data_IF_854113312712
#
_entry.id   IF_854113312712
#
_cell.length_a   1.000
_cell.length_b   1.000
_cell.length_c   1.000
_cell.angle_alpha   90.00
_cell.angle_beta   90.00
_cell.angle_gamma   90.00
#
_symmetry.space_group_name_H-M   'P 1'
#
loop_
_entity.id
_entity.type
_entity.pdbx_description
1 polymer ?
#
# COMPACT_ATOMS: atom_id res chain seq x y z
N UNK A 1 27.12 -2.86 -10.08
CA UNK A 1 25.83 -3.48 -10.46
C UNK A 1 26.88 -4.62 -11.88
N UNK A 2 26.29 -6.11 -11.41
CA UNK A 2 26.98 -6.67 -13.30
C UNK A 2 25.66 -6.80 -14.25
N UNK A 3 26.12 -6.58 -15.89
CA UNK A 3 25.29 -6.58 -16.17
C UNK A 3 24.62 -7.83 -16.64
N UNK A 4 24.50 -9.23 -15.93
CA UNK A 4 23.73 -10.14 -15.68
C UNK A 4 22.66 -9.70 -14.88
N UNK A 5 22.83 -9.37 -13.39
CA UNK A 5 22.08 -9.24 -12.53
C UNK A 5 20.83 -7.86 -12.92
N UNK A 6 21.54 -7.47 -13.70
CA UNK A 6 20.73 -5.41 -14.11
C UNK A 6 19.86 -6.20 -14.89
N UNK A 7 19.67 -7.18 -15.90
CA UNK A 7 18.14 -7.81 -16.55
C UNK A 7 17.37 -8.61 -15.48
N UNK A 8 18.00 -9.28 -14.26
CA UNK A 8 16.51 -10.06 -13.49
C UNK A 8 16.46 -9.06 -12.56
N UNK A 9 16.90 -8.08 -11.96
CA UNK A 9 16.10 -6.94 -11.52
C UNK A 9 16.01 -6.00 -11.95
N UNK A 10 14.98 -4.94 -12.59
CA UNK A 10 15.23 -3.67 -13.46
C UNK A 10 14.92 -2.66 -12.38
N UNK A 11 15.41 -2.79 -10.94
CA UNK A 11 15.01 -2.01 -10.20
C UNK A 11 16.80 -1.79 -9.64
N UNK A 12 17.58 -3.12 -9.72
CA UNK A 12 18.72 -3.01 -9.32
C UNK A 12 19.26 -3.49 -8.03
N UNK A 13 18.21 -3.39 -7.60
CA UNK A 13 18.37 -3.82 -5.64
C UNK A 13 18.94 -5.06 -5.20
N UNK A 14 19.46 -5.51 -4.28
CA UNK A 14 19.36 -6.54 -3.33
C UNK A 14 18.33 -6.60 -2.02
N UNK A 15 17.69 -7.93 -1.91
CA UNK A 15 17.50 -9.06 -2.68
C UNK A 15 16.93 -9.45 -3.82
N UNK A 16 17.42 -10.59 -4.56
CA UNK A 16 16.70 -11.30 -5.23
C UNK A 16 16.87 -12.94 -5.27
N UNK A 17 16.42 -13.74 -5.89
CA UNK A 17 16.27 -15.27 -6.14
C UNK A 17 15.91 -15.45 -7.29
N UNK A 18 16.43 -16.83 -7.81
CA UNK A 18 16.03 -17.44 -8.42
C UNK A 18 15.45 -19.24 -8.24
N UNK A 19 14.36 -19.05 -7.62
CA UNK A 19 13.58 -20.96 -7.57
C UNK A 19 12.93 -21.44 -8.66
N UNK A 20 13.80 -22.11 -9.57
CA UNK A 20 13.36 -22.89 -10.57
C UNK A 20 13.17 -21.52 -11.82
N UNK A 21 13.71 -20.91 -12.30
CA UNK A 21 13.70 -19.64 -13.18
C UNK A 21 12.86 -19.45 -12.97
N UNK A 22 12.47 -18.82 -11.49
CA UNK A 22 10.95 -17.91 -11.24
C UNK A 22 11.60 -16.77 -10.33
N UNK A 23 11.98 -15.73 -11.06
CA UNK A 23 13.15 -14.79 -10.33
C UNK A 23 12.38 -13.75 -9.64
N UNK A 24 12.71 -13.34 -8.25
CA UNK A 24 11.52 -12.33 -7.61
C UNK A 24 12.46 -11.91 -6.96
N UNK A 25 12.32 -10.14 -6.37
CA UNK A 25 12.90 -9.57 -6.08
C UNK A 25 12.71 -8.75 -4.57
N UNK A 26 12.59 -7.51 -3.43
CA UNK A 26 12.10 -7.47 -2.79
C UNK A 26 12.02 -8.64 -1.76
N UNK A 27 12.34 -8.10 -0.46
CA UNK A 27 12.96 -8.99 1.07
C UNK A 27 11.52 -9.57 1.23
N UNK A 28 10.90 -8.72 1.22
CA UNK A 28 9.18 -8.93 1.87
C UNK A 28 8.58 -9.90 0.93
N UNK A 29 8.10 -9.64 -0.35
CA UNK A 29 7.66 -10.75 -1.36
C UNK A 29 8.31 -11.74 -1.30
N UNK A 30 9.60 -11.92 -0.83
CA UNK A 30 10.50 -13.06 -1.29
C UNK A 30 10.47 -13.98 0.19
N UNK A 31 9.61 -13.08 1.39
CA UNK A 31 9.67 -14.16 2.52
C UNK A 31 8.72 -14.46 2.57
N UNK A 32 7.80 -14.27 2.13
CA UNK A 32 6.07 -14.32 1.47
C UNK A 32 5.87 -15.42 0.51
N UNK A 33 6.64 -15.45 0.13
CA UNK A 33 6.68 -16.75 -1.02
C UNK A 33 7.45 -17.54 -0.86
N UNK A 34 8.64 -17.97 0.23
CA UNK A 34 9.54 -19.09 0.13
C UNK A 34 8.66 -19.43 2.38
N UNK A 35 8.28 -18.39 2.57
CA UNK A 35 6.81 -19.15 3.56
C UNK A 35 5.74 -20.29 2.51
N UNK A 36 5.46 -19.69 2.03
CA UNK A 36 4.45 -20.21 0.98
C UNK A 36 4.72 -21.47 0.33
N UNK A 37 5.27 -21.65 -0.31
CA UNK A 37 5.83 -22.44 -0.80
C UNK A 37 6.71 -23.81 -0.35
N UNK A 38 7.57 -23.11 0.66
CA UNK A 38 8.46 -24.16 1.69
C UNK A 38 7.94 -24.71 3.36
N UNK A 39 7.05 -24.00 3.75
CA UNK A 39 7.05 -24.09 5.34
C UNK A 39 6.36 -25.17 5.59
N UNK A 40 6.51 -26.39 6.70
CA UNK A 40 6.04 -27.33 6.88
C UNK A 40 4.05 -27.05 7.11
N UNK A 41 4.28 -25.90 8.06
CA UNK A 41 3.29 -25.51 8.45
C UNK A 41 2.53 -24.00 8.38
N UNK A 42 1.91 -23.30 8.84
CA UNK A 42 1.27 -21.78 8.41
C UNK A 42 1.79 -20.91 9.24
N UNK A 43 2.61 -21.94 10.71
CA UNK A 43 2.78 -20.56 11.90
C UNK A 43 3.43 -19.35 11.52
N UNK A 44 4.41 -19.25 10.59
CA UNK A 44 4.98 -18.27 10.37
C UNK A 44 4.45 -17.32 9.48
N UNK A 45 3.64 -17.73 8.43
CA UNK A 45 2.53 -16.90 8.09
C UNK A 45 1.02 -16.98 8.00
N UNK A 46 0.07 -17.16 9.01
CA UNK A 46 -0.86 -18.22 9.16
C UNK A 46 -2.13 -18.12 8.03
N UNK A 47 -2.93 -19.13 7.78
CA UNK A 47 -3.95 -18.74 6.81
C UNK A 47 -4.87 -18.15 7.01
N UNK A 48 -5.26 -18.76 8.09
CA UNK A 48 -6.41 -17.54 8.96
C UNK A 48 -6.12 -16.30 8.99
N UNK A 49 -7.06 -15.38 8.30
CA UNK A 49 -7.27 -14.45 7.36
C UNK A 49 -7.22 -12.86 9.30
N UNK A 50 -7.61 -12.92 10.16
CA UNK A 50 -7.19 -12.17 11.17
C UNK A 50 -5.85 -12.34 11.64
N UNK A 51 -5.16 -13.29 12.01
CA UNK A 51 -3.80 -13.95 12.01
C UNK A 51 -2.69 -13.00 11.03
N UNK A 52 -3.20 -13.39 9.47
CA UNK A 52 -2.50 -12.91 8.47
C UNK A 52 -2.34 -11.52 8.40
N UNK A 53 -3.52 -11.02 8.57
CA UNK A 53 -3.96 -9.04 8.76
C UNK A 53 -2.96 -9.06 9.62
N UNK A 54 -2.93 -9.20 10.99
CA UNK A 54 -1.54 -9.01 11.87
C UNK A 54 -0.32 -8.94 11.31
N UNK A 55 -0.21 -10.02 10.48
CA UNK A 55 1.68 -10.17 9.99
C UNK A 55 1.74 -9.45 8.89
N UNK A 56 0.74 -9.27 8.05
CA UNK A 56 0.77 -8.62 6.93
C UNK A 56 0.67 -6.81 7.57
N UNK A 57 0.11 -6.58 8.34
CA UNK A 57 0.30 -5.02 8.69
C UNK A 57 1.15 -4.76 9.59
N UNK A 58 2.11 -6.11 10.26
CA UNK A 58 3.85 -5.51 10.73
C UNK A 58 4.60 -5.72 9.49
N UNK A 59 4.54 -6.37 8.28
CA UNK A 59 5.37 -6.36 7.54
C UNK A 59 5.30 -5.35 6.76
N UNK A 60 4.20 -4.79 6.51
CA UNK A 60 3.65 -3.11 5.58
C UNK A 60 4.54 -2.13 6.31
N UNK A 61 3.89 -1.98 7.71
CA UNK A 61 4.60 -1.23 8.71
C UNK A 61 6.13 -1.43 8.35
N UNK A 62 6.94 -2.20 8.75
CA UNK A 62 7.93 -2.42 8.33
C UNK A 62 8.84 -1.93 7.33
N UNK A 63 8.02 -2.36 6.20
CA UNK A 63 8.83 -2.17 4.58
C UNK A 63 8.73 -0.62 4.66
N UNK A 64 7.71 0.72 5.07
CA UNK A 64 7.68 1.69 4.77
C UNK A 64 8.18 2.81 6.00
N UNK A 65 7.73 2.25 6.97
CA UNK A 65 8.13 3.10 8.28
C UNK A 65 9.07 2.30 9.42
N UNK A 66 9.44 1.11 9.70
CA UNK A 66 10.40 0.91 10.68
C UNK A 66 11.66 0.50 9.79
N UNK A 67 11.63 0.21 8.94
CA UNK A 67 13.18 0.40 7.62
C UNK A 67 13.46 1.69 7.28
N UNK A 68 12.68 2.80 6.98
CA UNK A 68 13.17 3.68 6.54
C UNK A 68 13.41 4.51 7.58
N UNK A 69 12.67 4.28 8.61
CA UNK A 69 13.33 5.51 9.84
C UNK A 69 14.45 4.77 10.56
N UNK A 70 14.64 3.80 10.50
CA UNK A 70 16.07 2.61 10.60
C UNK A 70 17.08 3.72 9.86
N UNK A 71 17.16 3.56 8.50
CA UNK A 71 18.24 3.71 7.55
C UNK A 71 18.59 5.33 8.29
N UNK A 72 17.41 6.02 8.28
CA UNK A 72 17.91 7.37 8.45
C UNK A 72 18.68 7.88 9.90
N UNK A 73 18.21 7.02 11.05
CA UNK A 73 18.91 6.57 12.09
C UNK A 73 19.98 5.90 11.93
N UNK A 74 20.38 5.48 11.42
CA UNK A 74 21.40 3.93 10.86
C UNK A 74 22.97 4.94 10.64
N UNK A 75 22.50 6.14 9.51
CA UNK A 75 23.56 6.63 9.68
C UNK A 75 24.03 7.78 10.77
N UNK A 76 23.44 7.93 11.86
CA UNK A 76 23.85 8.54 12.79
C UNK A 76 24.05 7.53 13.82
N UNK A 77 23.43 6.61 13.81
CA UNK A 77 23.96 5.26 14.78
C UNK A 77 25.17 4.77 14.65
N UNK A 78 25.09 4.29 13.10
CA UNK A 78 27.02 3.90 12.88
C UNK A 78 28.23 4.72 13.71
N UNK A 79 28.04 6.10 14.37
CA UNK A 79 28.82 6.91 15.23
C UNK A 79 28.35 6.53 17.07
N UNK A 80 27.21 6.36 17.17
CA UNK A 80 26.79 6.29 18.79
C UNK A 80 26.78 4.32 19.04
N UNK A 81 27.38 4.08 18.58
CA UNK A 81 27.77 2.59 19.34
C UNK A 81 26.40 1.35 19.30
N UNK A 82 26.63 0.20 19.56
CA UNK A 82 27.15 -0.99 20.54
C UNK A 82 25.65 -1.16 21.35
N UNK A 83 25.17 -2.45 21.88
CA UNK A 83 24.50 -2.77 22.65
C UNK A 83 22.66 -2.95 22.84
N UNK A 84 22.35 -4.04 22.59
CA UNK A 84 21.26 -5.10 23.00
C UNK A 84 19.73 -4.56 23.64
N UNK A 85 18.79 -5.38 22.59
CA UNK A 85 17.91 -6.64 22.36
C UNK A 85 16.66 -5.95 23.23
N UNK A 86 15.22 -5.85 23.32
CA UNK A 86 14.37 -6.81 23.49
C UNK A 86 13.19 -6.08 24.40
N UNK A 87 11.83 -7.00 25.04
CA UNK A 87 11.15 -8.10 24.55
C UNK A 87 9.44 -6.82 23.60
N UNK A 88 8.55 -7.37 23.61
CA UNK A 88 7.61 -9.17 23.63
C UNK A 88 6.10 -8.57 23.03
N UNK A 89 5.22 -9.69 23.30
CA UNK A 89 4.10 -9.42 22.72
C UNK A 89 2.79 -10.11 23.93
N UNK A 90 2.18 -9.55 23.52
CA UNK A 90 0.61 -10.14 24.21
C UNK A 90 -0.80 -10.32 22.95
N UNK A 91 -1.49 -11.10 23.40
CA UNK A 91 -3.02 -11.31 22.25
C UNK A 91 -4.14 -11.86 23.18
N UNK A 92 -5.39 -11.79 22.46
CA UNK A 92 -6.56 -11.94 22.69
C UNK A 92 -7.45 -12.89 22.03
N UNK A 93 -9.08 -13.50 22.05
CA UNK A 93 -9.53 -13.86 21.13
C UNK A 93 -10.69 -13.75 21.61
N UNK A 94 -11.93 -13.02 21.12
CA UNK A 94 -13.30 -12.92 20.71
C UNK A 94 -13.78 -13.73 19.57
N UNK A 95 -15.59 -14.37 20.12
CA UNK A 95 -16.23 -15.04 19.12
C UNK A 95 -17.07 -14.52 18.41
N UNK A 96 -17.37 -14.62 17.15
CA UNK A 96 -17.87 -13.90 16.01
C UNK A 96 -19.19 -13.40 15.99
N UNK A 97 -20.12 -12.33 16.20
CA UNK A 97 -21.72 -11.42 15.66
C UNK A 97 -21.17 -10.61 14.50
N UNK A 98 -21.58 -11.56 13.15
CA UNK A 98 -21.78 -10.36 11.45
C UNK A 98 -22.00 -9.33 11.75
N UNK A 99 -21.41 -8.35 12.21
CA UNK A 99 -21.88 -6.88 11.96
C UNK A 99 -21.35 -6.57 10.74
N UNK A 100 -21.71 -5.33 10.15
CA UNK A 100 -21.43 -4.73 9.04
C UNK A 100 -19.62 -3.90 9.41
N UNK A 101 -19.05 -4.48 8.54
CA UNK A 101 -17.24 -3.83 8.99
C UNK A 101 -17.62 -2.35 8.01
N UNK A 102 -17.04 -1.80 9.99
CA UNK A 102 -16.87 0.36 9.74
C UNK A 102 -15.40 0.32 9.47
N UNK A 103 -15.55 1.60 8.06
CA UNK A 103 -14.29 2.13 7.83
C UNK A 103 -14.36 3.65 8.45
N UNK A 104 -13.65 4.14 9.45
CA UNK A 104 -13.44 5.36 9.24
C UNK A 104 -12.45 6.21 8.70
N UNK A 105 -12.82 7.12 7.76
CA UNK A 105 -12.06 7.50 6.28
C UNK A 105 -12.46 8.78 6.14
N UNK A 106 -11.66 9.51 4.97
CA UNK A 106 -11.60 11.23 4.42
C UNK A 106 -12.38 10.34 2.87
N UNK A 107 -12.97 11.23 1.75
CA UNK A 107 -13.01 11.09 0.89
C UNK A 107 -12.16 10.90 -0.23
N UNK A 108 -11.30 11.98 0.21
CA UNK A 108 -10.35 12.18 -0.98
C UNK A 108 -8.80 11.61 -0.55
N UNK A 109 -8.88 10.94 0.99
CA UNK A 109 -7.51 10.03 1.07
C UNK A 109 -7.23 9.09 0.32
N UNK A 110 -6.09 9.34 -0.74
CA UNK A 110 -5.22 7.81 -1.63
C UNK A 110 -5.56 6.55 -0.80
N UNK A 111 -4.93 6.29 0.37
CA UNK A 111 -5.24 5.20 0.58
C UNK A 111 -7.08 4.71 1.21
N UNK A 112 -7.60 5.84 1.45
CA UNK A 112 -9.28 5.41 1.84
C UNK A 112 -9.81 5.13 0.54
N UNK A 113 -9.14 5.97 -0.79
CA UNK A 113 -10.01 5.31 -2.08
C UNK A 113 -9.50 4.33 -2.38
N UNK A 114 -8.31 3.68 -1.91
CA UNK A 114 -8.40 2.23 -2.05
C UNK A 114 -9.04 1.20 -1.92
N UNK A 115 -9.07 1.41 0.06
CA UNK A 115 -10.27 0.66 0.60
C UNK A 115 -10.97 0.66 0.06
N UNK A 116 -12.02 1.55 -0.46
CA UNK A 116 -13.11 1.47 -1.02
C UNK A 116 -13.03 0.67 -2.28
N UNK A 117 -12.43 0.83 -3.31
CA UNK A 117 -12.53 0.26 -4.66
C UNK A 117 -12.39 -1.19 -4.33
N UNK A 118 -11.23 -1.63 -3.40
CA UNK A 118 -10.95 -2.81 -3.22
C UNK A 118 -12.25 -3.48 -2.57
N UNK A 119 -12.60 -2.75 -1.33
CA UNK A 119 -14.11 -3.26 -1.13
C UNK A 119 -15.46 -3.36 -2.06
N UNK A 120 -15.32 -2.43 -2.98
CA UNK A 120 -16.14 -2.61 -3.98
C UNK A 120 -15.83 -3.53 -5.04
N UNK A 121 -14.17 -4.04 -5.20
CA UNK A 121 -14.35 -4.93 -6.22
C UNK A 121 -14.23 -6.49 -5.80
N UNK A 122 -14.58 -6.36 -4.18
CA UNK A 122 -14.93 -7.81 -3.48
C UNK A 122 -16.30 -8.23 -3.89
N UNK A 123 -17.20 -6.79 -3.12
CA UNK A 123 -18.53 -7.03 -3.21
C UNK A 123 -18.65 -7.19 -1.81
N UNK A 124 -17.85 -6.37 -0.94
CA UNK A 124 -18.11 -5.89 -0.13
C UNK A 124 -18.73 -4.74 0.49
N UNK A 125 -19.46 -4.40 1.43
CA UNK A 125 -20.08 -3.18 2.46
C UNK A 125 -19.34 -2.37 2.78
N UNK A 126 -19.05 -1.50 3.18
CA UNK A 126 -18.43 -1.15 3.74
C UNK A 126 -19.70 0.42 4.64
N UNK A 127 -19.33 0.12 6.09
CA UNK A 127 -20.56 1.43 6.95
C UNK A 127 -18.97 2.34 6.89
N UNK A 128 -19.41 3.40 6.26
CA UNK A 128 -18.32 5.03 6.11
C UNK A 128 -18.83 5.36 7.32
N UNK A 129 -18.01 6.06 8.37
CA UNK A 129 -17.62 6.55 9.02
C UNK A 129 -16.68 7.97 9.06
N UNK A 130 -17.16 9.38 7.78
CA UNK A 130 -16.42 10.28 7.81
C UNK A 130 -15.72 10.72 9.37
N UNK A 131 -14.29 10.73 9.09
CA UNK A 131 -13.33 11.77 9.98
C UNK A 131 -13.51 12.70 9.25
N UNK A 132 -13.46 14.30 10.41
CA UNK A 132 -13.04 15.31 9.81
C UNK A 132 -11.46 15.77 10.31
N UNK A 133 -10.19 15.86 9.65
CA UNK A 133 -9.25 16.86 10.31
C UNK A 133 -9.49 18.06 10.16
N UNK A 134 -10.06 19.05 9.76
CA UNK A 134 -10.61 20.29 9.91
C UNK A 134 -10.89 20.58 11.18
N UNK A 135 -11.61 19.39 12.25
CA UNK A 135 -12.38 19.34 13.22
C UNK A 135 -11.33 18.88 14.37
N UNK A 136 -10.44 18.39 13.83
CA UNK A 136 -9.68 17.57 14.63
C UNK A 136 -10.39 16.17 15.45
N UNK A 137 -10.71 15.28 15.10
CA UNK A 137 -12.05 14.54 15.36
C UNK A 137 -11.36 13.51 15.45
N UNK A 138 -9.57 13.06 14.66
CA UNK A 138 -8.91 12.07 14.76
C UNK A 138 -7.62 11.83 16.22
N UNK A 139 -8.03 13.68 16.59
CA UNK A 139 -7.48 13.52 18.13
C UNK A 139 -8.38 13.62 19.46
N UNK A 140 -9.36 12.81 19.10
CA UNK A 140 -10.41 12.72 20.43
C UNK A 140 -10.15 11.84 21.06
N UNK A 141 -10.26 11.63 21.93
CA UNK A 141 -10.08 10.21 23.09
C UNK A 141 -10.77 9.23 22.61
N UNK A 142 -11.80 9.13 22.07
CA UNK A 142 -13.02 8.16 21.46
C UNK A 142 -12.03 7.52 20.18
N UNK A 143 -11.52 8.47 19.34
CA UNK A 143 -10.97 7.81 17.99
C UNK A 143 -9.64 7.33 18.61
N UNK A 144 -8.50 8.36 19.48
CA UNK A 144 -7.35 8.10 19.86
C UNK A 144 -7.20 6.62 20.71
N UNK A 145 -8.23 5.78 21.10
CA UNK A 145 -8.47 4.61 22.11
C UNK A 145 -8.84 3.18 20.78
N UNK A 146 -9.57 3.89 20.29
CA UNK A 146 -9.59 2.69 18.88
C UNK A 146 -8.04 2.72 17.92
N UNK A 147 -7.39 3.91 17.55
CA UNK A 147 -6.58 4.26 17.03
C UNK A 147 -5.66 4.94 17.32
N UNK A 148 -4.98 4.74 18.21
CA UNK A 148 -3.69 6.20 19.16
C UNK A 148 -2.51 6.84 18.04
N UNK A 149 -3.50 6.57 17.17
CA UNK A 149 -2.03 7.19 15.99
C UNK A 149 -3.13 7.87 15.06
N UNK A 150 -4.21 8.29 15.55
CA UNK A 150 -4.84 9.32 14.47
C UNK A 150 -4.99 9.77 13.49
N UNK A 151 -5.35 8.17 12.53
CA UNK A 151 -4.90 8.28 11.22
C UNK A 151 -6.13 7.59 10.74
N UNK A 152 -6.17 7.63 9.24
CA UNK A 152 -7.18 7.14 8.54
C UNK A 152 -6.47 6.49 7.08
N UNK A 153 -7.17 4.99 6.76
CA UNK A 153 -8.27 4.60 6.93
C UNK A 153 -8.38 3.55 7.82
N UNK A 154 -9.24 3.25 9.15
CA UNK A 154 -8.90 1.94 10.11
C UNK A 154 -10.28 1.86 9.51
N UNK A 155 -10.17 0.73 9.97
CA UNK A 155 -11.52 -0.43 9.53
C UNK A 155 -11.91 -1.35 11.11
N UNK A 156 -12.84 -1.58 11.37
CA UNK A 156 -13.47 -2.43 12.52
C UNK A 156 -14.43 -3.39 11.97
N UNK A 157 -13.47 -4.53 12.67
CA UNK A 157 -14.54 -5.74 11.79
C UNK A 157 -14.91 -6.50 13.01
N UNK A 158 -16.02 -6.57 13.28
CA UNK A 158 -16.46 -7.29 14.75
C UNK A 158 -15.99 -7.06 15.57
N UNK A 159 -14.99 -6.06 15.85
CA UNK A 159 -13.86 -5.66 17.03
C UNK A 159 -12.64 -5.97 16.60
N UNK A 160 -12.21 -6.30 15.53
CA UNK A 160 -11.31 -6.61 14.58
C UNK A 160 -10.77 -5.28 14.42
N UNK A 161 -10.05 -4.58 14.51
CA UNK A 161 -9.73 -3.71 14.39
C UNK A 161 -8.13 -3.51 13.41
N UNK A 162 -7.91 -2.97 12.31
CA UNK A 162 -6.93 -2.81 11.37
C UNK A 162 -6.56 -1.24 11.50
N UNK A 163 -5.62 -0.66 11.95
CA UNK A 163 -5.24 0.68 12.26
C UNK A 163 -3.25 0.94 12.29
N UNK A 164 -3.07 1.85 11.99
CA UNK A 164 -1.48 2.22 12.08
C UNK A 164 -0.66 2.13 13.26
N UNK A 165 0.42 2.02 12.85
CA UNK A 165 1.26 1.66 14.56
C UNK A 165 2.53 2.38 14.61
N UNK A 166 2.84 3.04 13.43
CA UNK A 166 3.55 4.86 13.63
C UNK A 166 3.49 5.76 13.23
N UNK A 167 3.72 7.00 13.39
CA UNK A 167 3.35 8.36 12.89
C UNK A 167 3.63 8.70 11.51
N UNK A 168 4.02 7.51 10.80
CA UNK A 168 4.45 8.04 9.28
C UNK A 168 3.66 7.10 8.03
N UNK A 169 2.74 7.52 7.87
CA UNK A 169 2.28 7.07 6.32
C UNK A 169 1.93 6.28 5.96
N UNK A 170 0.46 5.45 5.57
CA UNK A 170 -0.36 5.65 4.47
C UNK A 170 0.20 4.17 3.81
N UNK A 171 0.93 3.04 4.79
CA UNK A 171 1.12 1.53 4.61
C UNK A 171 -0.38 0.93 4.57
N UNK A 172 -1.45 1.18 5.64
CA UNK A 172 -2.30 0.11 6.39
C UNK A 172 -3.24 -0.07 5.49
N UNK A 173 -3.58 0.45 4.39
CA UNK A 173 -4.39 0.49 3.00
C UNK A 173 -4.16 -0.64 2.42
N UNK A 174 -3.23 -1.16 2.26
CA UNK A 174 -2.64 -2.47 1.77
C UNK A 174 -2.98 -3.73 2.19
N UNK A 175 -2.50 -3.41 3.35
CA UNK A 175 -2.83 -4.89 4.23
C UNK A 175 -4.28 -4.45 4.63
N UNK A 176 -4.86 -3.70 4.32
CA UNK A 176 -6.54 -3.79 5.07
C UNK A 176 -6.94 -4.48 3.59
N UNK A 177 -7.00 -4.58 2.47
CA UNK A 177 -7.24 -5.01 1.24
C UNK A 177 -6.91 -6.04 0.96
N UNK A 178 -5.44 -6.33 1.77
CA UNK A 178 -4.92 -8.03 1.59
C UNK A 178 -6.21 -8.59 2.34
N UNK A 179 -6.15 -8.43 4.03
CA UNK A 179 -7.50 -9.11 4.70
C UNK A 179 -8.37 -8.96 4.26
N UNK A 180 -9.04 -8.39 3.68
CA UNK A 180 -10.45 -8.03 3.01
C UNK A 180 -10.78 -9.28 1.93
N UNK A 181 -9.30 -9.49 1.20
CA UNK A 181 -9.50 -10.62 0.12
C UNK A 181 -9.80 -12.12 0.76
N UNK A 182 -8.54 -12.23 1.59
CA UNK A 182 -8.50 -13.42 2.64
C UNK A 182 -9.69 -13.50 2.71
N UNK A 183 -10.93 -12.89 3.64
CA UNK A 183 -11.60 -13.22 4.54
C UNK A 183 -12.98 -12.95 3.87
N UNK A 184 -13.02 -12.56 2.57
CA UNK A 184 -14.52 -11.68 2.14
C UNK A 184 -14.76 -12.32 0.52
N UNK A 185 -13.32 -12.47 0.05
CA UNK A 185 -12.89 -12.84 -1.44
C UNK A 185 -14.05 -14.16 -2.08
N UNK A 186 -14.50 -14.12 -2.90
CA UNK A 186 -15.58 -14.91 -3.55
C UNK A 186 -14.80 -15.97 -3.85
N UNK A 187 -13.89 -15.88 -4.56
CA UNK A 187 -12.61 -16.24 -5.40
C UNK A 187 -11.30 -15.83 -5.42
N UNK A 188 -10.00 -16.02 -5.12
CA UNK A 188 -9.13 -15.62 -5.66
C UNK A 188 -8.34 -15.16 -6.80
N UNK A 189 -9.35 -14.44 -7.21
CA UNK A 189 -8.93 -13.74 -8.94
C UNK A 189 -8.13 -12.79 -8.67
N UNK A 190 -8.71 -11.62 -7.83
CA UNK A 190 -8.35 -10.36 -7.02
C UNK A 190 -6.79 -10.87 -6.14
N UNK A 191 -7.03 -11.63 -5.74
CA UNK A 191 -5.58 -12.04 -4.75
C UNK A 191 -5.22 -13.57 -4.92
N UNK A 192 -4.56 -13.95 -5.77
CA UNK A 192 -4.28 -15.55 -5.88
C UNK A 192 -3.91 -16.18 -4.66
N UNK A 193 -4.42 -17.61 -4.67
CA UNK A 193 -3.71 -18.72 -3.52
C UNK A 193 -2.25 -19.12 -3.79
N UNK A 194 -2.07 -18.97 -5.79
CA UNK A 194 -1.05 -19.66 -5.83
C UNK A 194 0.29 -18.87 -5.40
N UNK A 195 1.33 -19.65 -4.99
CA UNK A 195 2.72 -18.64 -4.65
C UNK A 195 3.48 -17.69 -5.46
N UNK A 196 3.02 -18.25 -6.76
CA UNK A 196 3.72 -17.57 -7.89
C UNK A 196 2.86 -16.30 -8.17
N UNK A 197 1.89 -16.53 -8.31
CA UNK A 197 1.06 -15.20 -8.80
C UNK A 197 0.98 -14.76 -7.65
N UNK A 198 0.87 -14.79 -6.19
CA UNK A 198 0.58 -14.18 -5.14
C UNK A 198 1.69 -13.51 -4.65
N UNK A 199 3.23 -13.82 -4.62
CA UNK A 199 3.99 -13.15 -5.21
C UNK A 199 4.32 -11.71 -6.19
N UNK A 200 3.84 -11.92 -6.94
CA UNK A 200 4.00 -11.19 -7.81
C UNK A 200 2.91 -10.22 -7.82
N UNK A 201 1.38 -10.23 -6.93
CA UNK A 201 0.60 -8.94 -6.70
C UNK A 201 1.35 -8.51 -5.51
N UNK A 202 1.77 -9.37 -4.50
CA UNK A 202 2.79 -8.92 -3.12
C UNK A 202 3.58 -7.87 -3.47
N UNK A 203 4.47 -8.35 -4.45
CA UNK A 203 5.76 -7.47 -4.85
C UNK A 203 5.22 -5.94 -6.06
N UNK A 204 3.79 -6.29 -6.71
CA UNK A 204 3.23 -4.82 -6.91
C UNK A 204 2.83 -3.98 -5.81
N UNK A 205 2.05 -4.39 -4.81
CA UNK A 205 1.98 -3.75 -3.68
C UNK A 205 2.74 -3.24 -2.45
N UNK A 206 4.23 -3.92 -2.52
CA UNK A 206 4.91 -3.43 -2.00
C UNK A 206 5.75 -2.37 -2.49
N UNK A 207 5.89 -2.23 -4.03
CA UNK A 207 6.78 -1.45 -4.74
C UNK A 207 5.56 -0.20 -4.79
N UNK A 208 4.13 -0.33 -5.10
CA UNK A 208 3.09 0.78 -5.08
C UNK A 208 3.46 1.76 -3.69
N UNK A 209 3.71 0.77 -2.95
CA UNK A 209 4.12 1.44 -1.04
C UNK A 209 5.05 2.25 -1.03
N UNK A 210 6.49 1.23 -1.42
CA UNK A 210 7.82 2.03 -1.09
C UNK A 210 8.77 2.69 -1.72
N UNK A 211 7.87 2.74 -3.18
CA UNK A 211 8.49 3.29 -4.79
C UNK A 211 7.87 4.49 -4.96
N UNK A 212 6.51 4.06 -5.34
CA UNK A 212 5.74 4.60 -6.64
C UNK A 212 4.57 5.80 -5.62
N UNK A 213 3.87 5.75 -4.38
CA UNK A 213 3.53 6.61 -3.61
C UNK A 213 4.37 7.17 -2.66
N UNK A 214 5.46 6.60 -2.21
CA UNK A 214 6.42 6.99 -1.88
C UNK A 214 7.03 8.32 -2.28
N UNK A 215 7.59 8.39 -3.28
CA UNK A 215 8.01 9.31 -4.32
C UNK A 215 6.86 10.14 -4.43
N UNK A 216 5.42 10.24 -4.20
CA UNK A 216 4.61 10.82 -4.43
C UNK A 216 4.59 11.45 -2.98
N UNK A 217 4.75 11.16 -2.01
CA UNK A 217 4.80 11.70 -0.70
C UNK A 217 5.76 12.39 -0.37
N UNK A 218 6.83 11.97 -0.58
CA UNK A 218 8.18 13.08 -0.43
C UNK A 218 8.12 13.68 -1.18
N UNK A 219 7.57 14.54 -2.47
CA UNK A 219 7.39 15.31 -2.97
C UNK A 219 6.44 16.62 -2.74
N UNK A 220 5.14 15.72 -2.92
CA UNK A 220 4.00 16.63 -3.29
C UNK A 220 3.34 17.00 -1.39
N UNK A 221 4.46 15.78 -0.35
CA UNK A 221 3.44 16.31 0.84
C UNK A 221 4.02 17.61 1.61
N UNK A 222 5.41 17.59 1.39
CA UNK A 222 5.99 19.11 1.98
C UNK A 222 5.68 19.99 1.30
N UNK A 223 5.17 20.05 0.25
CA UNK A 223 5.00 21.35 -1.03
C UNK A 223 3.34 21.54 -0.41
N UNK A 224 2.11 20.57 -0.19
CA UNK A 224 0.81 21.21 0.38
C UNK A 224 1.16 21.46 2.07
N UNK A 225 1.53 20.83 2.61
CA UNK A 225 1.59 20.86 3.74
C UNK A 225 2.36 21.96 4.92
N UNK A 226 4.12 21.93 4.50
CA UNK A 226 4.70 22.86 4.99
C UNK A 226 5.03 24.00 3.83
N UNK A 227 4.40 23.92 2.74
CA UNK A 227 4.95 25.13 2.10
C UNK A 227 6.20 25.15 1.43
N UNK A 228 6.86 23.97 1.57
CA UNK A 228 8.10 24.00 0.84
C UNK A 228 8.62 23.94 -0.41
N UNK A 229 9.55 24.51 -1.14
CA UNK A 229 9.98 24.73 -2.44
C UNK A 229 9.45 23.41 -3.12
N UNK A 230 9.65 23.60 -4.35
CA UNK A 230 9.55 22.21 -4.87
C UNK A 230 10.85 21.75 -5.36
N UNK A 231 11.09 20.33 -4.84
CA UNK A 231 12.52 19.46 -5.15
C UNK A 231 12.70 18.95 -6.47
N UNK A 232 13.59 19.45 -7.07
CA UNK A 232 14.17 18.40 -8.50
C UNK A 232 13.94 17.15 -8.31
N UNK A 233 15.16 16.73 -7.78
CA UNK A 233 15.66 15.16 -7.04
C UNK A 233 14.07 14.79 -6.79
N UNK A 234 13.49 15.22 -6.01
CA UNK A 234 12.23 13.93 -5.44
C UNK A 234 11.08 14.54 -6.79
N UNK A 235 11.20 15.02 -7.70
CA UNK A 235 10.34 15.00 -8.76
C UNK A 235 10.71 14.34 -9.95
N UNK A 236 12.24 13.86 -9.89
CA UNK A 236 13.06 12.87 -10.88
C UNK A 236 12.66 11.32 -10.20
N UNK A 237 12.64 11.23 -8.87
CA UNK A 237 12.40 10.10 -8.08
C UNK A 237 10.58 9.34 -8.78
N UNK A 238 9.69 10.01 -8.55
CA UNK A 238 8.24 10.13 -9.08
C UNK A 238 8.83 9.54 -11.01
N UNK A 239 9.60 10.07 -11.87
CA UNK A 239 9.57 9.87 -12.90
C UNK A 239 10.47 8.09 -12.94
N UNK A 240 11.17 7.84 -11.83
CA UNK A 240 12.00 6.53 -11.73
C UNK A 240 11.10 5.66 -11.42
N UNK A 241 10.05 6.08 -10.64
CA UNK A 241 9.20 5.65 -10.43
C UNK A 241 7.97 4.49 -11.33
N UNK A 242 7.27 5.85 -12.00
CA UNK A 242 6.80 5.52 -13.66
C UNK A 242 7.77 4.74 -14.11
N UNK A 243 8.67 5.05 -14.66
CA UNK A 243 9.58 4.28 -15.46
C UNK A 243 9.43 2.28 -15.25
N UNK A 244 9.36 2.38 -13.57
CA UNK A 244 9.19 0.76 -13.57
C UNK A 244 8.23 0.33 -13.87
N UNK A 245 7.01 1.10 -13.32
CA UNK A 245 5.61 0.69 -14.08
C UNK A 245 5.59 0.42 -15.59
N UNK A 246 6.08 1.66 -16.01
CA UNK A 246 6.02 1.02 -17.64
C UNK A 246 6.74 0.18 -18.33
N UNK A 247 7.68 -0.54 -17.05
CA UNK A 247 8.33 -1.21 -17.76
C UNK A 247 7.77 -2.70 -17.18
N UNK A 248 6.65 -3.02 -16.05
CA UNK A 248 5.93 -3.85 -15.45
C UNK A 248 4.46 -4.15 -16.63
N UNK A 249 4.35 -3.02 -17.31
CA UNK A 249 3.44 -3.19 -17.75
C UNK A 249 3.78 -3.24 -19.69
N UNK A 250 4.93 -3.96 -19.69
CA UNK A 250 5.80 -3.98 -20.92
C UNK A 250 4.95 -5.24 -22.02
N UNK A 251 3.94 -5.42 -22.99
CA UNK A 251 3.35 -6.67 -23.23
C UNK A 251 2.26 -7.27 -22.10
N UNK A 252 1.79 -6.52 -21.11
CA UNK A 252 1.25 -7.13 -20.02
C UNK A 252 -0.18 -6.34 -20.17
N UNK A 253 -1.35 -6.72 -19.91
CA UNK A 253 -2.61 -5.99 -19.66
C UNK A 253 -3.04 -5.30 -18.23
N UNK A 254 -2.19 -5.90 -17.17
CA UNK A 254 -2.19 -5.62 -15.63
C UNK A 254 -0.96 -5.72 -14.92
N UNK A 255 -0.81 -5.14 -13.81
CA UNK A 255 0.86 -4.97 -13.14
C UNK A 255 0.75 -6.33 -12.72
N UNK A 256 0.15 -7.50 -12.27
CA UNK A 256 0.58 -8.56 -12.01
C UNK A 256 0.27 -9.97 -12.65
N UNK A 257 -0.40 -9.73 -13.65
CA UNK A 257 -0.17 -10.87 -14.35
C UNK A 257 -1.33 -10.77 -15.40
N UNK A 258 -2.14 -11.66 -15.93
CA UNK A 258 -3.54 -12.05 -16.90
C UNK A 258 -4.60 -11.48 -17.09
N UNK A 259 -5.05 -10.90 -15.48
CA UNK A 259 -6.29 -10.30 -14.67
C UNK A 259 -6.29 -9.43 -13.95
N UNK A 260 -6.87 -8.37 -13.61
CA UNK A 260 -6.85 -7.24 -12.50
C UNK A 260 -6.90 -8.23 -11.32
N UNK A 261 -5.78 -7.80 -10.37
CA UNK A 261 -5.81 -7.85 -8.91
C UNK A 261 -5.38 -6.63 -8.23
N UNK A 262 -5.36 -6.63 -7.07
CA UNK A 262 -5.36 -5.60 -5.61
C UNK A 262 -4.36 -4.78 -5.92
N UNK A 263 -3.37 -5.51 -7.01
CA UNK A 263 -1.85 -4.44 -7.25
C UNK A 263 -2.56 -3.11 -7.93
N UNK A 264 -3.53 -3.97 -9.29
CA UNK A 264 -3.89 -2.86 -10.02
C UNK A 264 -4.77 -2.03 -9.39
N UNK A 265 -5.40 -2.04 -8.48
CA UNK A 265 -6.23 -1.49 -7.46
C UNK A 265 -5.51 -0.66 -6.84
N UNK A 266 -4.64 -0.46 -6.17
CA UNK A 266 -3.23 0.21 -5.42
C UNK A 266 -2.86 1.05 -6.45
N UNK A 267 -2.50 0.60 -7.33
CA UNK A 267 -0.98 1.22 -8.43
C UNK A 267 -2.31 2.39 -8.89
N UNK A 268 -3.85 2.04 -9.83
CA UNK A 268 -4.47 3.38 -10.33
C UNK A 268 -4.69 4.35 -9.28
N UNK A 269 -4.93 4.35 -8.02
CA UNK A 269 -5.48 4.91 -6.86
C UNK A 269 -3.92 6.29 -6.93
N UNK A 270 -2.79 5.62 -6.84
CA UNK A 270 -1.74 6.25 -7.03
C UNK A 270 -1.21 6.89 -8.43
N UNK A 271 -1.40 6.35 -9.76
CA UNK A 271 -1.65 6.93 -10.81
C UNK A 271 -2.79 8.33 -10.95
N UNK A 272 -4.04 8.48 -10.28
CA UNK A 272 -4.84 8.95 -10.17
C UNK A 272 -4.48 10.15 -9.10
N UNK A 273 -3.83 9.77 -8.07
CA UNK A 273 -3.48 10.79 -7.26
C UNK A 273 -2.00 11.81 -8.22
N UNK A 274 -1.59 11.05 -8.74
CA UNK A 274 -0.52 11.97 -10.00
C UNK A 274 -1.21 12.91 -11.13
N UNK A 275 -2.11 11.94 -11.77
CA UNK A 275 -2.90 12.78 -12.86
C UNK A 275 -3.43 13.75 -12.09
N UNK A 276 -4.44 14.37 -11.04
CA UNK A 276 -5.25 15.45 -10.18
C UNK A 276 -3.88 16.57 -9.71
N UNK A 277 -2.68 15.87 -9.73
CA UNK A 277 -1.89 16.43 -8.80
C UNK A 277 -0.70 17.14 -10.08
N UNK A 278 -1.08 17.11 -11.57
CA UNK A 278 -0.64 17.92 -12.53
C UNK A 278 0.34 17.31 -12.62
N UNK A 279 0.83 15.56 -12.53
CA UNK A 279 2.10 15.46 -13.05
C UNK A 279 2.23 15.02 -14.57
N UNK A 280 3.06 15.28 -15.32
CA UNK A 280 2.84 14.87 -16.61
C UNK A 280 3.19 13.59 -16.87
N UNK A 281 2.02 12.98 -17.18
CA UNK A 281 1.89 11.19 -17.67
C UNK A 281 2.03 10.91 -19.28
N UNK A 282 1.91 11.78 -20.04
CA UNK A 282 1.93 11.44 -21.01
C UNK A 282 2.85 10.69 -21.89
N UNK A 283 4.38 11.40 -21.36
CA UNK A 283 5.42 10.06 -21.52
C UNK A 283 5.68 8.09 -21.58
N UNK A 284 4.64 8.06 -20.71
CA UNK A 284 4.41 6.65 -20.41
C UNK A 284 3.24 5.80 -20.88
N UNK A 285 3.23 5.18 -21.87
CA UNK A 285 2.36 4.78 -23.18
C UNK A 285 1.59 3.48 -22.24
N UNK A 286 2.39 2.86 -21.70
CA UNK A 286 1.91 1.83 -21.32
C UNK A 286 1.33 1.96 -20.00
N UNK A 287 1.49 2.78 -19.02
CA UNK A 287 0.94 3.00 -18.57
C UNK A 287 -0.35 4.03 -18.52
N UNK A 288 -0.38 5.19 -19.53
CA UNK A 288 -1.89 5.43 -19.98
C UNK A 288 -2.71 4.37 -20.21
N UNK A 289 -2.68 3.67 -21.43
CA UNK A 289 -3.10 2.12 -22.02
C UNK A 289 -3.68 1.21 -20.72
N UNK A 290 -2.94 0.98 -20.18
CA UNK A 290 -3.76 -0.20 -18.71
C UNK A 290 -4.52 1.07 -17.59
N UNK A 291 -3.89 2.47 -17.30
CA UNK A 291 -4.72 3.25 -16.32
C UNK A 291 -6.08 3.23 -17.18
N UNK A 292 -6.58 3.67 -18.50
CA UNK A 292 -7.37 3.75 -19.11
C UNK A 292 -8.66 2.54 -19.40
N UNK A 293 -7.76 1.22 -19.24
CA UNK A 293 -8.30 -0.09 -18.83
C UNK A 293 -8.92 -0.06 -17.60
N UNK A 294 -7.90 -0.20 -15.94
CA UNK A 294 -8.55 -0.10 -15.29
C UNK A 294 -9.67 0.95 -14.57
N UNK A 295 -9.79 2.27 -15.11
CA UNK A 295 -10.77 3.10 -15.26
C UNK A 295 -12.14 2.87 -15.50
N UNK A 296 -12.05 1.35 -16.86
CA UNK A 296 -13.34 1.02 -17.03
C UNK A 296 -13.69 -0.28 -16.82
N UNK A 297 -12.80 -0.36 -15.86
CA UNK A 297 -13.21 -2.16 -15.28
C UNK A 297 -12.80 -2.67 -13.88
N UNK A 298 -12.43 -1.45 -13.20
CA UNK A 298 -12.65 -1.42 -11.85
C UNK A 298 -13.93 -1.04 -10.98
N UNK A 299 -14.54 -2.03 -10.37
CA UNK A 299 -15.83 -1.78 -9.95
C UNK A 299 -16.17 -0.30 -8.99
N UNK A 300 -16.77 0.46 -9.16
CA UNK A 300 -17.12 1.78 -8.62
C UNK A 300 -15.72 2.40 -8.90
N UNK A 301 -15.35 2.53 -10.01
CA UNK A 301 -13.86 4.02 -10.23
C UNK A 301 -14.23 4.71 -10.29
N UNK A 302 -15.61 5.31 -10.26
CA UNK A 302 -16.09 6.65 -10.27
C UNK A 302 -16.20 7.31 -8.83
N UNK A 303 -16.12 6.15 -7.38
CA UNK A 303 -15.87 6.79 -6.44
C UNK A 303 -14.20 7.18 -6.01
N UNK A 304 -13.53 6.66 -6.71
CA UNK A 304 -12.46 6.65 -6.98
C UNK A 304 -12.03 8.26 -7.32
N UNK A 305 -12.61 8.41 -8.81
CA UNK A 305 -12.51 9.61 -9.22
C UNK A 305 -12.83 10.97 -8.59
N UNK A 306 -14.11 10.81 -8.09
CA UNK A 306 -14.83 12.10 -7.22
C UNK A 306 -13.49 12.02 -6.09
N UNK A 307 -13.33 11.53 -5.17
CA UNK A 307 -12.30 11.29 -4.26
C UNK A 307 -10.74 11.86 -4.87
N UNK A 308 -10.34 11.79 -5.62
CA UNK A 308 -9.23 12.19 -6.76
C UNK A 308 -9.50 14.10 -6.87
N UNK A 309 -11.01 13.98 -7.59
CA UNK A 309 -11.21 15.83 -7.25
C UNK A 309 -11.48 16.40 -6.28
N UNK A 310 -12.08 15.96 -5.02
CA UNK A 310 -12.09 16.46 -3.81
C UNK A 310 -10.20 16.42 -3.09
N UNK A 311 -9.43 15.60 -3.33
CA UNK A 311 -8.29 15.32 -2.85
C UNK A 311 -6.97 17.43 -3.77
N UNK A 312 -7.68 17.29 -5.22
CA UNK A 312 -7.29 18.37 -5.87
C UNK A 312 -8.00 19.93 -5.64
N UNK A 313 -9.05 19.76 -5.16
CA UNK A 313 -10.14 20.94 -4.90
C UNK A 313 -9.21 21.38 -3.31
N UNK A 314 -8.66 20.32 -2.60
CA UNK A 314 -8.48 20.50 -1.29
C UNK A 314 -6.87 21.03 -1.47
N UNK A 315 -5.93 20.06 -2.18
CA UNK A 315 -4.44 20.66 -2.70
C UNK A 315 -4.49 22.35 -3.35
N UNK A 316 -5.55 22.29 -4.68
CA UNK A 316 -5.60 23.63 -4.98
C UNK A 316 -5.85 24.86 -3.67
N UNK A 317 -6.52 24.61 -2.52
CA UNK A 317 -7.55 25.51 -1.87
C UNK A 317 -5.78 25.77 -0.62
N UNK A 318 -5.46 24.97 -0.12
CA UNK A 318 -4.20 25.38 0.42
C UNK A 318 -3.38 25.65 0.06
N UNK A 319 -3.02 25.79 -1.37
CA UNK A 319 -1.73 25.97 -1.85
C UNK A 319 -2.23 27.37 -2.62
N UNK A 320 -3.39 28.04 -2.35
CA UNK A 320 -3.96 29.18 -2.89
C UNK A 320 -3.64 30.31 -1.18
N UNK A 321 -4.25 29.72 0.09
CA UNK A 321 -3.53 30.56 1.31
C UNK A 321 -1.88 30.42 1.80
#
# INVERSE_FOLDING_TARGET
MKPEFVKLNPQHVIPTIDDDGFILCESRPIMGYLVSKYAKNDSLYPKDPKKRGIVDQMLYFDAGSLHENMINCYVCILILLLDNNSLNNESHVVTEIKMPIISYETTGSPPCRLVRLAAAALGVTLNLKKISFENLEHLTPEYLKMNPQHMVPTIDDDGFIMCERNIIHVFISRAIITYLANQYGKDDSLYPKDPKKRALVDQRLYFDACTLYKAFIDYYYPIFIYKAPRDPTKYVAIGTALSFLEKFLEGQDYVAGKTMTLADLAIVVTVSTLEVSSYDLSKYKNVIRWFARIKSEAPKYEDNDVGAKVLKQWSEGVMKN
#
